data_IF_337377825352
#
_entry.id   IF_337377825352
#
_cell.length_a   1.000
_cell.length_b   1.000
_cell.length_c   1.000
_cell.angle_alpha   90.00
_cell.angle_beta   90.00
_cell.angle_gamma   90.00
#
_symmetry.space_group_name_H-M   'P 1'
#
loop_
_entity.id
_entity.type
_entity.pdbx_description
1 polymer ?
#
# COMPACT_ATOMS: atom_id res chain seq x y z
N UNK A 1 7.03 16.92 11.02
CA UNK A 1 8.15 16.85 9.34
C UNK A 1 9.11 17.20 9.21
N UNK A 2 9.96 18.13 9.80
CA UNK A 2 11.12 18.82 9.79
C UNK A 2 11.96 17.99 10.44
N UNK A 3 12.06 17.46 11.63
CA UNK A 3 12.71 16.62 12.49
C UNK A 3 12.96 15.16 11.61
N UNK A 4 12.03 14.74 11.22
CA UNK A 4 12.07 13.28 10.15
C UNK A 4 13.15 13.76 8.64
N UNK A 5 13.01 14.67 7.93
CA UNK A 5 14.05 14.89 7.17
C UNK A 5 15.41 15.06 7.65
N UNK A 6 15.34 15.87 8.57
CA UNK A 6 16.58 16.18 9.58
C UNK A 6 16.91 14.73 9.95
N UNK A 7 16.50 13.52 10.36
CA UNK A 7 16.89 12.39 10.55
C UNK A 7 17.22 11.68 9.05
N UNK A 8 16.72 11.51 8.85
CA UNK A 8 17.11 11.22 7.24
C UNK A 8 18.46 11.90 6.64
N UNK A 9 18.40 13.08 6.84
CA UNK A 9 19.64 14.15 6.10
C UNK A 9 21.11 13.64 6.77
N UNK A 10 20.95 12.74 7.81
CA UNK A 10 22.37 12.69 8.98
C UNK A 10 22.56 11.06 7.70
N UNK A 11 21.57 10.49 7.20
CA UNK A 11 22.68 9.30 6.42
C UNK A 11 23.14 9.85 5.10
N UNK A 12 22.69 10.99 4.44
CA UNK A 12 23.43 11.56 3.33
C UNK A 12 24.91 12.48 3.60
N UNK A 13 24.68 12.69 4.60
CA UNK A 13 25.90 13.32 5.21
C UNK A 13 27.02 12.41 5.36
N UNK A 14 26.86 11.26 5.63
CA UNK A 14 27.63 10.08 5.90
C UNK A 14 27.57 9.52 4.15
N UNK A 15 26.73 9.56 3.44
CA UNK A 15 27.08 8.51 2.07
C UNK A 15 28.04 9.17 1.08
N UNK A 16 28.70 8.31 0.39
CA UNK A 16 29.62 8.99 -0.54
C UNK A 16 28.83 9.07 -1.84
N UNK A 17 27.59 8.06 -2.35
CA UNK A 17 26.46 8.60 -3.38
C UNK A 17 25.11 8.64 -2.38
N UNK A 18 24.86 9.67 -3.08
CA UNK A 18 22.93 10.22 -2.67
C UNK A 18 22.23 10.04 -4.04
N UNK A 19 21.45 9.23 -4.15
CA UNK A 19 20.02 9.35 -5.01
C UNK A 19 18.86 10.25 -4.33
N UNK A 20 18.59 11.15 -4.99
CA UNK A 20 17.43 12.23 -4.39
C UNK A 20 16.50 12.40 -5.46
N UNK A 21 15.27 12.25 -4.97
CA UNK A 21 13.83 12.09 -5.64
C UNK A 21 13.71 13.80 -5.12
N UNK A 22 13.61 14.27 -6.62
CA UNK A 22 13.42 16.15 -7.03
C UNK A 22 12.31 16.41 -6.65
N UNK A 23 11.04 15.20 -7.31
CA UNK A 23 9.72 15.35 -6.30
C UNK A 23 9.33 15.95 -5.16
N UNK A 24 10.39 15.46 -4.13
CA UNK A 24 9.91 15.46 -2.69
C UNK A 24 9.82 17.18 -2.74
N UNK A 25 8.58 17.17 -1.95
CA UNK A 25 9.11 18.94 -0.85
C UNK A 25 10.24 19.35 -0.31
N UNK A 26 11.55 18.03 0.12
CA UNK A 26 12.54 18.18 0.83
C UNK A 26 13.37 18.44 0.07
N UNK A 27 13.31 17.91 -1.26
CA UNK A 27 14.55 17.62 -2.07
C UNK A 27 16.10 18.50 -2.06
N UNK A 28 15.05 19.64 -2.29
CA UNK A 28 16.56 21.21 -2.20
C UNK A 28 17.30 21.26 -0.21
N UNK A 29 16.81 20.60 0.50
CA UNK A 29 16.82 20.25 1.97
C UNK A 29 17.69 19.08 1.69
N UNK A 30 17.70 18.31 1.32
CA UNK A 30 18.24 16.53 1.64
C UNK A 30 19.48 16.96 0.70
N UNK A 31 19.39 17.36 -0.67
CA UNK A 31 20.60 17.81 -1.47
C UNK A 31 21.59 18.86 -0.85
N UNK A 32 21.13 19.55 -0.01
CA UNK A 32 22.42 20.58 0.94
C UNK A 32 23.34 19.89 1.93
N UNK A 33 22.55 18.98 2.64
CA UNK A 33 23.01 18.17 3.51
C UNK A 33 23.26 17.06 3.14
N UNK A 34 23.61 16.77 1.60
CA UNK A 34 24.30 15.45 1.46
C UNK A 34 26.06 15.95 1.21
N UNK A 35 26.80 15.30 1.75
CA UNK A 35 28.54 15.67 1.60
C UNK A 35 29.16 14.90 0.53
N UNK A 36 28.73 13.36 -0.31
CA UNK A 36 29.07 12.74 -1.09
C UNK A 36 28.33 13.53 -2.67
N UNK A 37 28.21 12.73 -3.82
CA UNK A 37 27.87 13.10 -4.81
C UNK A 37 26.34 12.67 -5.11
N UNK A 38 25.87 13.74 -5.54
CA UNK A 38 24.09 13.72 -5.44
C UNK A 38 23.92 13.44 -6.85
N UNK A 39 22.81 12.53 -6.81
CA UNK A 39 22.13 12.17 -8.04
C UNK A 39 20.88 12.42 -7.81
N UNK A 40 20.14 13.50 -8.84
CA UNK A 40 18.96 13.44 -8.84
C UNK A 40 18.29 12.69 -9.63
N UNK A 41 16.63 12.16 -9.52
CA UNK A 41 15.55 11.81 -10.01
C UNK A 41 14.46 12.29 -10.09
N UNK A 42 12.98 12.57 -11.32
CA UNK A 42 12.42 12.55 -10.92
C UNK A 42 11.35 11.59 -11.70
N UNK A 43 9.69 11.37 -11.55
CA UNK A 43 9.12 10.82 -12.43
C UNK A 43 7.53 12.13 -12.47
N UNK A 44 8.07 13.29 -12.84
CA UNK A 44 7.33 14.72 -12.67
C UNK A 44 7.99 15.22 -13.98
N UNK A 45 7.49 16.67 -13.71
CA UNK A 45 8.26 17.72 -14.85
C UNK A 45 9.57 18.23 -14.59
N UNK A 46 10.06 17.36 -12.67
CA UNK A 46 11.21 18.40 -12.79
C UNK A 46 12.24 18.37 -13.53
N UNK A 47 13.13 19.49 -13.29
CA UNK A 47 15.07 18.74 -14.34
C UNK A 47 15.90 18.13 -13.54
N UNK A 48 16.29 16.97 -13.63
CA UNK A 48 16.42 16.18 -13.08
C UNK A 48 17.60 15.19 -13.35
N UNK A 49 18.87 14.60 -13.21
CA UNK A 49 20.17 14.17 -13.89
C UNK A 49 19.48 12.51 -14.64
N UNK A 50 17.98 11.85 -13.91
CA UNK A 50 17.16 11.05 -14.15
C UNK A 50 15.71 11.19 -14.14
N UNK A 51 15.34 10.93 -15.54
CA UNK A 51 13.84 11.26 -15.54
C UNK A 51 13.29 9.71 -16.16
N UNK A 52 11.55 9.15 -15.52
CA UNK A 52 11.21 8.20 -16.02
C UNK A 52 9.92 8.97 -16.83
N UNK A 53 10.10 8.32 -18.34
CA UNK A 53 9.40 9.19 -19.30
C UNK A 53 8.71 7.97 -19.58
N UNK A 54 7.35 8.54 -20.39
CA UNK A 54 6.81 7.20 -21.09
C UNK A 54 5.91 6.61 -19.88
N UNK A 55 5.42 6.70 -18.99
CA UNK A 55 4.70 5.90 -17.79
C UNK A 55 3.62 5.55 -18.08
N UNK A 56 3.80 3.97 -17.99
CA UNK A 56 2.60 3.13 -17.93
C UNK A 56 2.03 2.70 -16.79
N UNK A 57 1.02 2.75 -16.12
CA UNK A 57 0.63 2.15 -15.03
C UNK A 57 -0.48 0.90 -15.49
N UNK A 58 -0.33 0.02 -14.95
CA UNK A 58 -1.23 -1.27 -15.55
C UNK A 58 -1.49 -2.06 -14.00
N UNK A 59 -2.30 -2.83 -14.36
CA UNK A 59 -2.98 -3.41 -13.24
C UNK A 59 -2.33 -4.50 -12.23
N UNK A 60 -0.88 -5.07 -13.21
CA UNK A 60 0.13 -6.34 -12.42
C UNK A 60 1.83 -5.01 -12.70
N UNK A 61 1.38 -4.00 -12.64
CA UNK A 61 2.60 -3.55 -13.13
C UNK A 61 2.62 -2.42 -13.39
N UNK A 62 4.34 -1.65 -13.57
CA UNK A 62 4.54 -0.36 -14.45
C UNK A 62 5.57 -0.84 -15.34
N UNK A 63 5.46 0.10 -16.62
CA UNK A 63 6.56 0.30 -17.43
C UNK A 63 6.86 2.04 -17.75
N UNK A 64 8.30 2.13 -17.97
CA UNK A 64 8.69 3.40 -18.24
C UNK A 64 9.98 3.76 -18.99
N UNK A 65 10.05 4.41 -19.67
CA UNK A 65 11.54 4.70 -19.87
C UNK A 65 12.41 5.43 -19.07
N UNK A 66 13.56 5.03 -18.23
CA UNK A 66 14.33 5.35 -17.68
C UNK A 66 15.42 6.49 -18.73
N UNK A 67 15.39 7.90 -18.38
CA UNK A 67 16.54 8.73 -19.69
C UNK A 67 17.49 9.79 -18.60
N UNK A 68 18.91 9.77 -18.85
CA UNK A 68 19.94 10.66 -18.52
C UNK A 68 20.43 10.99 -19.82
N UNK A 69 21.66 12.01 -19.37
CA UNK A 69 22.28 12.06 -20.70
C UNK A 69 22.95 11.04 -21.55
N UNK A 70 23.21 9.77 -20.45
CA UNK A 70 24.20 8.58 -20.75
C UNK A 70 23.37 7.61 -20.88
N UNK A 71 22.37 7.47 -20.66
CA UNK A 71 21.64 6.37 -20.08
C UNK A 71 19.74 6.51 -20.51
N UNK A 72 19.58 5.19 -22.12
CA UNK A 72 18.15 5.17 -21.87
C UNK A 72 17.83 3.76 -21.80
N UNK A 73 16.50 3.40 -21.12
CA UNK A 73 16.47 2.27 -20.84
C UNK A 73 14.75 1.98 -20.60
N UNK A 74 14.15 0.75 -21.41
CA UNK A 74 12.96 0.98 -21.08
C UNK A 74 13.37 -0.24 -19.93
N UNK A 75 12.17 0.01 -18.91
CA UNK A 75 12.03 -0.41 -17.30
C UNK A 75 10.84 -1.32 -17.21
N UNK A 76 10.40 -2.36 -17.21
CA UNK A 76 9.16 -3.22 -16.17
C UNK A 76 9.14 -3.39 -15.07
N UNK A 77 8.38 -3.23 -14.20
CA UNK A 77 8.15 -3.68 -12.70
C UNK A 77 7.07 -4.65 -12.75
N UNK A 78 7.02 -6.02 -11.96
CA UNK A 78 5.45 -6.18 -12.17
C UNK A 78 4.83 -6.19 -10.70
N UNK A 79 5.09 -4.67 -10.21
CA UNK A 79 4.50 -4.14 -8.71
C UNK A 79 3.88 -3.20 -9.15
N UNK A 80 2.10 -3.14 -8.76
CA UNK A 80 1.40 -1.90 -9.32
C UNK A 80 1.52 -0.97 -8.44
N UNK A 81 1.20 0.28 -8.99
CA UNK A 81 1.08 1.67 -8.01
C UNK A 81 1.96 2.73 -8.37
N UNK A 82 1.62 4.25 -8.70
CA UNK A 82 2.47 4.91 -9.26
C UNK A 82 3.91 5.09 -8.32
N UNK A 83 3.91 4.60 -7.18
CA UNK A 83 5.18 4.63 -6.46
C UNK A 83 6.37 3.44 -6.48
N UNK A 84 5.41 2.55 -7.56
CA UNK A 84 7.01 1.61 -7.87
C UNK A 84 7.65 2.43 -9.13
N UNK A 85 6.83 3.17 -9.96
CA UNK A 85 8.13 3.88 -10.66
C UNK A 85 9.29 4.73 -9.86
N UNK A 86 8.85 5.16 -9.08
CA UNK A 86 10.02 6.17 -8.23
C UNK A 86 11.09 5.03 -7.59
N UNK A 87 10.59 4.18 -6.78
CA UNK A 87 11.09 3.15 -6.19
C UNK A 87 11.86 2.22 -7.45
N UNK A 88 11.31 1.59 -7.86
CA UNK A 88 12.22 1.13 -8.88
C UNK A 88 13.11 1.74 -10.14
N UNK A 89 12.87 3.15 -10.21
CA UNK A 89 14.13 4.04 -10.36
C UNK A 89 15.31 4.32 -9.63
N UNK A 90 15.00 4.71 -8.29
CA UNK A 90 15.77 4.74 -7.92
C UNK A 90 16.81 3.60 -7.57
N UNK A 91 16.24 2.33 -7.08
CA UNK A 91 17.31 1.01 -7.43
C UNK A 91 17.79 1.01 -8.51
N UNK A 92 17.06 0.93 -9.44
CA UNK A 92 17.92 1.46 -10.90
C UNK A 92 18.91 2.06 -11.54
N UNK A 93 18.82 3.09 -10.50
CA UNK A 93 20.38 4.54 -10.43
C UNK A 93 21.17 3.79 -9.85
N UNK A 94 21.01 3.63 -8.46
CA UNK A 94 21.73 2.83 -7.23
C UNK A 94 22.74 1.84 -7.89
N UNK A 95 21.74 1.04 -8.50
CA UNK A 95 22.36 -0.23 -9.48
C UNK A 95 23.60 0.15 -10.64
N UNK A 96 22.87 1.42 -11.39
CA UNK A 96 24.01 1.91 -12.48
C UNK A 96 25.18 2.59 -11.75
N UNK A 97 25.05 3.12 -10.67
CA UNK A 97 25.96 3.70 -10.00
C UNK A 97 26.86 3.15 -9.88
N UNK A 98 26.37 1.69 -9.06
CA UNK A 98 27.11 0.28 -8.60
C UNK A 98 28.02 -0.27 -9.72
N UNK A 99 27.94 0.04 -10.98
CA UNK A 99 28.43 -0.50 -11.79
C UNK A 99 28.02 -1.84 -12.59
N UNK A 100 26.43 -2.34 -12.38
CA UNK A 100 25.84 -3.00 -12.91
C UNK A 100 25.12 -2.72 -14.12
N UNK A 101 25.22 -3.61 -14.85
CA UNK A 101 24.62 -3.20 -16.36
C UNK A 101 23.40 -3.19 -16.87
N UNK A 102 22.92 -2.44 -17.82
CA UNK A 102 21.88 -2.35 -17.75
C UNK A 102 20.79 -3.42 -18.70
N UNK A 103 21.51 -4.26 -18.74
CA UNK A 103 20.75 -5.67 -18.81
C UNK A 103 20.34 -6.12 -17.86
N UNK A 104 20.92 -6.98 -17.25
CA UNK A 104 21.25 -7.09 -15.49
C UNK A 104 20.02 -6.43 -14.88
N UNK A 105 19.85 -5.29 -14.77
CA UNK A 105 18.71 -4.39 -14.08
C UNK A 105 17.78 -4.41 -15.12
N UNK A 106 17.12 -4.56 -16.26
CA UNK A 106 16.05 -4.90 -16.97
C UNK A 106 15.52 -5.69 -16.53
N UNK A 107 16.34 -7.60 -16.51
CA UNK A 107 16.13 -8.42 -16.67
C UNK A 107 15.47 -8.47 -14.93
N UNK A 108 16.42 -8.28 -13.64
CA UNK A 108 15.99 -8.55 -12.47
C UNK A 108 14.81 -7.07 -11.77
N UNK A 109 14.50 -6.12 -12.23
CA UNK A 109 13.89 -5.70 -12.51
C UNK A 109 11.99 -6.18 -12.96
N UNK A 110 12.02 -6.28 -13.80
CA UNK A 110 10.95 -7.18 -14.49
C UNK A 110 10.40 -8.60 -14.17
N UNK A 111 11.68 -9.26 -13.73
CA UNK A 111 11.56 -10.81 -12.54
C UNK A 111 11.10 -10.70 -11.25
N UNK A 112 10.94 -9.59 -10.35
CA UNK A 112 10.60 -8.67 -8.99
C UNK A 112 9.43 -9.41 -8.82
N UNK A 113 9.20 -9.92 -7.43
CA UNK A 113 7.98 -10.73 -7.10
C UNK A 113 7.71 -9.36 -6.15
N UNK A 114 6.19 -8.91 -6.24
CA UNK A 114 5.25 -8.14 -5.54
C UNK A 114 6.29 -8.28 -3.65
N UNK A 115 6.39 -7.53 -2.85
CA UNK A 115 6.61 -7.63 -1.62
C UNK A 115 5.50 -7.69 -1.00
N UNK A 116 5.74 -8.60 0.53
CA UNK A 116 4.92 -8.99 0.84
C UNK A 116 3.91 -7.86 1.51
N UNK A 117 2.52 -8.02 2.00
CA UNK A 117 1.55 -6.46 2.35
C UNK A 117 2.14 -5.29 2.10
N UNK A 118 2.76 -5.23 0.58
CA UNK A 118 2.61 -3.92 -0.35
C UNK A 118 1.83 -4.18 -1.35
N UNK A 119 0.54 -3.86 -1.82
CA UNK A 119 -0.22 -3.98 -2.97
C UNK A 119 -0.01 -5.30 -2.82
N UNK A 120 -0.58 -6.26 -2.05
CA UNK A 120 -0.10 -7.36 -2.51
C UNK A 120 -1.63 -8.29 -2.56
N UNK A 121 -1.66 -9.15 -4.09
CA UNK A 121 -2.70 -9.66 -4.61
C UNK A 121 -2.99 -10.55 -3.96
N UNK A 122 -3.93 -11.08 -3.10
CA UNK A 122 -4.29 -12.36 -2.43
C UNK A 122 -4.95 -13.83 -3.33
N UNK A 123 -4.19 -14.77 -4.02
CA UNK A 123 -5.35 -15.47 -4.57
C UNK A 123 -6.39 -16.22 -3.43
N UNK A 124 -7.07 -15.78 -3.89
CA UNK A 124 -8.49 -16.30 -3.34
C UNK A 124 -8.79 -18.21 -3.11
N UNK A 125 -8.74 -18.07 -5.01
CA UNK A 125 -9.03 -19.33 -5.38
C UNK A 125 -9.79 -19.44 -7.04
N UNK A 126 -10.08 -20.78 -7.67
CA UNK A 126 -11.40 -20.62 -8.36
C UNK A 126 -12.24 -19.86 -8.33
N UNK A 127 -12.73 -19.03 -9.58
CA UNK A 127 -14.13 -18.31 -9.65
C UNK A 127 -14.16 -16.97 -8.77
N UNK A 128 -13.28 -16.69 -8.13
CA UNK A 128 -13.60 -15.46 -7.70
C UNK A 128 -12.81 -14.30 -8.48
N UNK A 129 -14.69 -13.35 -8.19
CA UNK A 129 -14.78 -11.99 -9.36
C UNK A 129 -14.68 -11.03 -8.62
N UNK A 130 -13.96 -10.91 -7.90
CA UNK A 130 -13.46 -9.61 -7.02
C UNK A 130 -11.85 -9.85 -6.56
N UNK A 131 -11.49 -8.76 -6.31
CA UNK A 131 -10.07 -8.79 -5.58
C UNK A 131 -9.24 -8.74 -4.27
N UNK A 132 -8.94 -8.76 -3.57
CA UNK A 132 -8.52 -9.04 -2.05
C UNK A 132 -6.92 -8.81 -2.31
N UNK A 133 -6.37 -7.35 -1.78
CA UNK A 133 -5.31 -6.45 -1.85
C UNK A 133 -4.76 -6.16 -0.23
N UNK A 134 -3.69 -6.73 0.35
CA UNK A 134 -3.12 -6.65 1.36
C UNK A 134 -2.22 -5.50 1.52
N UNK A 135 -2.13 -4.47 2.02
CA UNK A 135 -1.35 -3.27 2.13
C UNK A 135 -1.18 -2.42 3.66
N UNK A 136 0.69 -2.05 3.79
CA UNK A 136 1.12 -2.15 5.19
C UNK A 136 0.37 -0.55 5.69
N UNK A 137 -0.17 0.38 4.95
CA UNK A 137 -0.73 1.87 4.63
C UNK A 137 -1.33 1.92 5.93
N UNK A 138 -0.50 2.47 6.80
CA UNK A 138 -1.45 3.10 8.76
C UNK A 138 -0.95 4.46 9.16
N UNK A 139 -0.33 4.97 7.95
CA UNK A 139 -0.58 6.71 8.07
C UNK A 139 -1.15 7.13 7.34
N UNK A 140 -1.49 8.31 7.52
CA UNK A 140 -2.75 9.21 6.65
C UNK A 140 -2.42 9.67 5.54
N UNK A 141 -0.94 9.80 5.27
CA UNK A 141 -0.57 10.07 3.53
C UNK A 141 -0.06 8.48 3.33
N UNK A 142 0.15 7.77 3.49
CA UNK A 142 -0.07 6.20 2.93
C UNK A 142 -1.08 5.44 2.48
N UNK A 143 -2.47 5.97 3.71
CA UNK A 143 -3.62 5.32 3.21
C UNK A 143 -4.48 6.28 2.02
N UNK A 144 -4.12 7.64 2.20
CA UNK A 144 -4.56 8.26 1.04
C UNK A 144 -3.88 8.04 -0.19
N UNK A 145 -2.80 8.06 -0.93
CA UNK A 145 -2.02 7.54 -1.66
C UNK A 145 -2.30 6.13 -2.10
N UNK A 146 -2.45 5.30 -1.51
CA UNK A 146 -3.36 3.62 -1.55
C UNK A 146 -4.50 3.79 -2.13
N UNK A 147 -5.69 4.28 -1.70
CA UNK A 147 -7.18 4.47 -2.01
C UNK A 147 -6.69 5.13 -3.47
N UNK A 148 -6.27 6.41 -3.55
CA UNK A 148 -6.09 6.89 -4.99
C UNK A 148 -5.21 6.00 -5.81
N UNK A 149 -4.78 5.28 -5.19
CA UNK A 149 -3.77 4.15 -6.52
C UNK A 149 -4.87 2.93 -6.86
N UNK A 150 -5.70 2.73 -5.85
CA UNK A 150 -6.91 1.45 -6.23
C UNK A 150 -7.90 1.72 -6.83
N UNK A 151 -7.97 3.00 -7.01
CA UNK A 151 -9.33 4.11 -7.28
C UNK A 151 -8.74 4.15 -9.05
N UNK A 152 -7.75 3.86 -9.34
CA UNK A 152 -7.19 3.63 -10.94
C UNK A 152 -7.11 2.27 -11.54
N UNK A 153 -7.20 1.61 -10.47
CA UNK A 153 -7.31 0.03 -10.89
C UNK A 153 -8.53 -0.51 -10.90
N UNK A 154 -9.56 0.61 -10.00
CA UNK A 154 -10.54 0.21 -10.19
C UNK A 154 -11.56 -0.54 -11.63
N UNK A 155 -12.25 -1.22 -11.47
CA UNK A 155 -13.27 -1.83 -12.77
C UNK A 155 -14.54 -0.48 -12.73
N UNK A 156 -14.89 -0.37 -14.07
CA UNK A 156 -16.39 0.66 -14.25
C UNK A 156 -17.31 0.12 -12.85
N UNK A 157 -18.20 -0.58 -12.64
CA UNK A 157 -18.80 -0.91 -11.69
C UNK A 157 -18.12 -1.35 -10.39
N UNK A 158 -17.29 -1.49 -10.18
CA UNK A 158 -16.64 -2.25 -8.89
C UNK A 158 -16.58 -1.04 -7.52
N UNK A 159 -16.54 -1.33 -6.44
CA UNK A 159 -16.51 -0.76 -5.60
C UNK A 159 -15.35 -1.02 -4.73
N UNK A 160 -14.26 0.16 -3.89
CA UNK A 160 -13.49 -0.37 -3.32
C UNK A 160 -13.69 -0.66 -1.32
N UNK A 161 -13.83 -1.22 -0.99
CA UNK A 161 -14.25 -2.11 -0.02
C UNK A 161 -13.19 -1.68 0.87
N UNK A 162 -12.97 -0.81 1.97
CA UNK A 162 -11.60 -0.78 2.81
C UNK A 162 -11.75 -1.41 4.29
N UNK A 163 -11.32 -1.97 4.94
CA UNK A 163 -11.22 -3.15 6.13
C UNK A 163 -9.68 -1.74 6.92
N UNK A 164 -10.29 -1.18 7.77
CA UNK A 164 -8.31 -0.87 8.15
C UNK A 164 -8.90 -0.39 9.82
N UNK A 165 -7.91 -0.41 10.31
CA UNK A 165 -7.93 0.09 12.08
C UNK A 165 -6.41 0.64 12.14
N UNK A 166 -6.35 0.86 13.32
CA UNK A 166 -4.83 1.95 13.78
C UNK A 166 -4.47 0.99 15.33
N UNK A 167 -2.87 1.49 14.86
CA UNK A 167 -2.49 0.34 16.44
C UNK A 167 -2.76 1.87 17.84
N UNK A 168 -2.74 1.00 18.78
CA UNK A 168 -2.61 1.41 20.27
C UNK A 168 -1.33 1.79 20.05
N UNK A 169 -1.06 2.14 21.61
CA UNK A 169 0.07 3.11 22.12
C UNK A 169 0.98 3.37 20.74
N UNK A 170 0.47 4.93 19.88
CA UNK A 170 1.02 5.61 18.74
C UNK A 170 0.45 6.62 18.64
N UNK A 171 0.43 7.24 17.69
CA UNK A 171 -0.14 9.06 18.04
C UNK A 171 -1.51 8.87 16.87
N UNK A 172 -2.19 9.00 18.01
CA UNK A 172 -3.73 9.02 18.28
C UNK A 172 -4.51 10.28 17.26
N UNK A 173 -3.31 11.01 16.89
CA UNK A 173 -4.17 12.61 16.32
C UNK A 173 -4.17 11.90 14.69
N UNK A 174 -3.31 10.81 14.41
CA UNK A 174 -3.93 10.57 12.85
C UNK A 174 -5.42 9.80 12.99
N UNK A 175 -5.49 9.09 14.34
CA UNK A 175 -6.78 8.33 14.40
C UNK A 175 -7.86 9.16 13.25
N UNK A 176 -8.39 10.11 13.64
CA UNK A 176 -9.84 11.33 12.99
C UNK A 176 -9.34 11.32 11.49
N UNK A 177 -7.99 11.28 11.30
CA UNK A 177 -7.30 11.63 9.67
C UNK A 177 -7.56 10.61 8.91
N UNK A 178 -7.35 9.59 9.20
CA UNK A 178 -7.52 7.89 8.79
C UNK A 178 -8.99 7.89 8.29
N UNK A 179 -9.78 8.66 9.37
CA UNK A 179 -11.01 8.05 9.36
C UNK A 179 -12.05 9.00 7.88
N UNK A 180 -11.29 10.27 8.09
CA UNK A 180 -12.15 11.16 6.96
C UNK A 180 -11.27 11.12 5.72
N UNK A 181 -9.72 10.58 5.72
CA UNK A 181 -9.48 10.21 4.25
C UNK A 181 -10.01 8.57 3.77
N UNK A 182 -10.18 7.40 4.56
CA UNK A 182 -11.60 6.89 4.53
C UNK A 182 -12.54 7.04 3.55
N UNK A 183 -13.58 7.91 4.24
CA UNK A 183 -14.33 8.03 4.36
C UNK A 183 -14.74 8.90 2.93
N UNK A 184 -13.92 9.46 2.40
CA UNK A 184 -13.80 10.59 1.58
C UNK A 184 -13.46 9.52 0.15
N UNK A 185 -12.47 8.51 0.20
CA UNK A 185 -12.18 7.88 -0.85
C UNK A 185 -12.30 6.18 -1.12
N UNK A 186 -12.84 5.75 -0.25
CA UNK A 186 -13.38 4.34 -0.45
C UNK A 186 -15.20 4.40 -0.65
N UNK A 187 -15.66 3.65 -1.42
CA UNK A 187 -16.76 3.27 -1.35
C UNK A 187 -17.55 2.79 -0.17
N UNK A 188 -17.14 1.85 0.86
CA UNK A 188 -17.35 1.57 1.43
C UNK A 188 -16.57 1.00 2.96
N UNK A 189 -16.20 1.49 4.35
CA UNK A 189 -15.52 1.45 5.63
C UNK A 189 -16.10 0.45 6.52
N UNK A 190 -15.02 -0.81 6.07
CA UNK A 190 -14.81 -1.71 7.22
C UNK A 190 -14.20 -0.93 8.50
N UNK A 191 -14.71 -0.55 9.89
CA UNK A 191 -13.57 -0.04 10.81
C UNK A 191 -13.58 -1.55 11.96
N UNK A 192 -11.85 -1.36 12.32
CA UNK A 192 -11.73 -2.78 12.52
C UNK A 192 -10.95 -2.61 13.61
N UNK A 193 -9.99 -3.80 14.58
CA UNK A 193 -9.24 -3.46 14.87
C UNK A 193 -7.22 -3.60 14.39
N UNK A 194 -6.41 -3.07 14.99
CA UNK A 194 -5.30 -3.35 14.33
C UNK A 194 -4.35 -3.83 15.51
N UNK A 195 -3.19 -3.86 15.97
CA UNK A 195 -2.27 -4.21 16.94
C UNK A 195 -3.08 -2.96 18.41
N UNK A 196 -3.93 -3.81 18.88
CA UNK A 196 -4.60 -2.15 20.28
C UNK A 196 -3.40 -2.42 21.14
N UNK A 197 -2.43 -3.42 21.71
CA UNK A 197 -1.53 -3.49 22.52
C UNK A 197 -2.30 -2.82 23.60
N UNK A 198 -1.94 -1.99 24.40
CA UNK A 198 -2.22 -1.78 26.06
C UNK A 198 -3.91 -0.91 25.77
N UNK A 199 -4.17 -0.51 24.84
CA UNK A 199 -5.38 0.45 24.69
C UNK A 199 -6.60 -0.94 24.30
N UNK A 200 -7.80 0.27 24.66
CA UNK A 200 -8.83 -0.48 24.19
C UNK A 200 -9.41 -0.56 22.65
N UNK A 201 -9.53 -1.82 22.21
CA UNK A 201 -9.81 -1.48 20.26
C UNK A 201 -10.97 -0.91 20.22
N UNK A 202 -12.15 -1.09 21.07
CA UNK A 202 -13.44 0.25 20.90
C UNK A 202 -12.94 1.71 20.70
N UNK A 203 -12.29 1.99 21.76
CA UNK A 203 -11.84 3.58 21.92
C UNK A 203 -11.16 4.22 20.83
N UNK A 204 -9.94 3.16 20.10
CA UNK A 204 -9.38 3.58 18.95
C UNK A 204 -9.96 3.52 17.92
N UNK A 205 -11.49 2.57 18.07
CA UNK A 205 -12.53 2.74 16.84
C UNK A 205 -13.42 4.03 16.70
N UNK A 206 -13.57 4.19 18.15
CA UNK A 206 -14.49 5.19 18.09
C UNK A 206 -14.03 6.91 18.19
N UNK A 207 -12.72 7.10 17.86
CA UNK A 207 -12.00 8.17 17.38
C UNK A 207 -11.35 8.20 16.10
N UNK A 208 -11.66 6.98 15.50
CA UNK A 208 -11.55 6.63 14.24
C UNK A 208 -12.75 7.59 13.12
N UNK A 209 -13.65 6.89 13.87
CA UNK A 209 -15.58 7.34 13.91
C UNK A 209 -14.95 8.74 13.86
N UNK A 210 -14.22 9.66 14.58
CA UNK A 210 -15.18 11.11 14.93
C UNK A 210 -14.61 11.40 13.70
N UNK A 211 -13.89 10.79 12.75
CA UNK A 211 -13.10 11.72 11.64
C UNK A 211 -14.62 11.01 10.41
N UNK A 212 -15.23 10.52 10.48
CA UNK A 212 -15.81 10.11 10.02
C UNK A 212 -17.46 10.46 9.70
N UNK A 213 -17.76 11.33 10.60
CA UNK A 213 -19.39 12.05 10.68
C UNK A 213 -19.90 12.27 9.77
N UNK A 214 -19.34 12.68 8.33
CA UNK A 214 -20.62 13.09 7.24
C UNK A 214 -20.42 11.53 6.36
N UNK A 215 -19.75 10.98 6.55
CA UNK A 215 -20.66 9.41 6.38
C UNK A 215 -19.81 8.15 6.87
N UNK A 216 -20.30 8.13 7.54
CA UNK A 216 -20.26 6.43 8.46
C UNK A 216 -20.07 5.44 7.64
N UNK A 217 -18.93 4.61 8.49
CA UNK A 217 -18.73 3.02 7.93
C UNK A 217 -20.09 2.33 7.51
N UNK A 218 -19.73 1.59 7.11
CA UNK A 218 -20.69 0.64 6.24
C UNK A 218 -20.59 -0.23 7.25
N UNK A 219 -19.59 -0.59 8.50
CA UNK A 219 -19.69 -1.52 9.33
C UNK A 219 -18.53 -1.36 10.24
N UNK A 220 -18.63 -1.59 11.89
CA UNK A 220 -17.89 -1.37 13.04
C UNK A 220 -17.82 -2.49 13.35
N UNK A 221 -16.50 -3.48 12.92
CA UNK A 221 -16.51 -4.85 13.60
C UNK A 221 -14.93 -5.01 14.33
N UNK A 222 -14.58 -4.97 15.91
CA UNK A 222 -14.01 -4.52 16.47
C UNK A 222 -12.46 -6.18 16.21
N UNK A 223 -13.02 -7.39 16.00
CA UNK A 223 -12.88 -8.22 15.50
C UNK A 223 -12.01 -8.67 14.50
N UNK A 224 -10.99 -8.24 14.10
CA UNK A 224 -10.20 -8.12 12.29
C UNK A 224 -10.27 -9.06 11.30
N UNK A 225 -10.63 -10.67 12.07
CA UNK A 225 -10.57 -11.92 11.58
C UNK A 225 -12.42 -11.89 10.71
N UNK A 226 -13.07 -11.35 11.24
CA UNK A 226 -14.68 -11.52 11.63
C UNK A 226 -14.94 -10.02 10.69
N UNK A 227 -13.68 -8.76 10.43
CA UNK A 227 -13.96 -7.74 9.60
C UNK A 227 -13.73 -8.34 8.17
N UNK A 228 -12.61 -8.77 8.09
CA UNK A 228 -12.56 -9.33 6.74
C UNK A 228 -13.16 -10.66 6.45
N UNK A 229 -13.57 -11.53 6.85
CA UNK A 229 -14.83 -12.27 6.56
C UNK A 229 -15.99 -11.50 6.24
N UNK A 230 -17.00 -10.60 6.97
CA UNK A 230 -17.21 -9.69 6.40
C UNK A 230 -17.40 -9.31 5.13
N UNK A 231 -16.06 -9.06 5.13
CA UNK A 231 -16.15 -7.91 3.73
C UNK A 231 -15.52 -8.90 2.74
N UNK A 232 -15.20 -10.10 2.96
CA UNK A 232 -15.51 -10.65 1.31
C UNK A 232 -16.54 -11.75 0.89
N UNK A 233 -17.05 -11.69 2.33
CA UNK A 233 -19.08 -12.47 2.18
C UNK A 233 -20.25 -11.19 1.78
N UNK A 234 -19.82 -10.01 1.72
CA UNK A 234 -20.63 -9.01 1.30
C UNK A 234 -19.98 -8.31 -0.17
N UNK A 235 -18.62 -8.97 -0.74
CA UNK A 235 -17.74 -8.02 -2.12
C UNK A 235 -18.62 -8.60 -2.86
N UNK A 236 -18.83 -8.11 -3.84
CA UNK A 236 -19.64 -7.99 -5.05
C UNK A 236 -18.37 -8.28 -6.27
N UNK A 237 -19.19 -8.53 -7.61
CA UNK A 237 -18.24 -8.61 -8.73
C UNK A 237 -17.48 -7.24 -8.93
N UNK A 238 -16.08 -7.49 -9.76
CA UNK A 238 -15.38 -6.50 -9.95
C UNK A 238 -15.42 -5.50 -8.48
N UNK A 239 -15.55 -5.92 -7.62
CA UNK A 239 -15.04 -4.95 -6.27
C UNK A 239 -13.26 -5.06 -6.04
N UNK A 240 -12.91 -4.11 -4.98
CA UNK A 240 -11.62 -4.35 -4.67
C UNK A 240 -11.92 -4.38 -2.87
N UNK A 241 -11.67 -6.09 -2.51
CA UNK A 241 -11.14 -5.30 -0.62
C UNK A 241 -10.00 -5.24 -0.67
N UNK A 242 -9.66 -4.31 0.03
CA UNK A 242 -8.11 -3.94 0.75
C UNK A 242 -8.21 -3.63 1.89
N UNK A 243 -7.20 -4.44 2.53
CA UNK A 243 -7.13 -4.92 4.09
C UNK A 243 -5.70 -3.96 4.41
N UNK A 244 -6.20 -2.60 4.87
CA UNK A 244 -4.66 -2.17 5.07
C UNK A 244 -4.51 -1.71 6.82
N UNK A 245 -3.16 -1.47 6.82
CA UNK A 245 -2.52 -1.69 8.00
C UNK A 245 -1.43 -1.91 8.65
N UNK A 246 -1.29 -3.66 8.57
CA UNK A 246 -0.86 -5.07 8.76
C UNK A 246 0.14 -5.50 7.95
N UNK A 247 0.11 -5.18 6.34
CA UNK A 247 0.69 -5.86 5.55
C UNK A 247 1.27 -6.90 5.20
N UNK A 248 2.59 -7.25 5.65
CA UNK A 248 3.60 -8.24 5.92
C UNK A 248 3.21 -8.65 7.32
N UNK A 249 2.56 -8.39 8.56
CA UNK A 249 2.50 -8.90 9.76
C UNK A 249 1.54 -9.96 9.83
N UNK A 250 2.09 -11.18 10.25
CA UNK A 250 1.36 -12.27 10.43
C UNK A 250 1.23 -12.11 12.15
N UNK A 251 0.92 -11.30 12.75
CA UNK A 251 0.81 -11.51 14.34
C UNK A 251 -0.10 -10.31 14.63
N UNK A 252 -0.76 -10.80 15.56
CA UNK A 252 -1.89 -9.24 16.21
C UNK A 252 -1.28 -9.26 17.44
N UNK A 253 -1.00 -8.24 17.93
CA UNK A 253 -0.44 -7.80 19.67
C UNK A 253 -1.65 -7.15 20.32
N UNK A 254 -2.41 -7.48 21.38
CA UNK A 254 -3.27 -7.45 22.17
C UNK A 254 -2.98 -7.45 23.46
N UNK A 255 -3.74 -6.66 24.53
CA UNK A 255 -3.42 -6.96 26.14
C UNK A 255 -3.12 -8.13 26.69
N UNK A 256 -3.78 -8.76 26.18
CA UNK A 256 -3.21 -10.49 26.58
C UNK A 256 -1.84 -10.86 26.19
N UNK A 257 -1.32 -10.17 25.17
CA UNK A 257 0.18 -10.24 24.09
C UNK A 257 0.29 -10.41 22.88
N UNK A 258 0.86 -11.37 22.19
CA UNK A 258 1.37 -11.65 20.67
C UNK A 258 0.31 -13.11 20.39
N UNK A 259 -0.52 -12.68 19.20
CA UNK A 259 -0.85 -14.37 18.89
C UNK A 259 -0.39 -14.16 17.26
N UNK A 260 -0.84 -15.35 16.84
CA UNK A 260 -0.90 -15.42 15.38
C UNK A 260 -1.88 -14.58 14.56
N UNK A 261 -1.45 -14.10 13.57
CA UNK A 261 -2.72 -13.85 12.91
C UNK A 261 -2.50 -13.62 11.19
N UNK A 262 -2.42 -14.23 10.54
CA UNK A 262 -2.60 -13.84 8.93
C UNK A 262 -3.85 -13.59 8.23
N UNK A 263 -3.38 -12.42 7.53
CA UNK A 263 -5.17 -11.36 7.02
C UNK A 263 -4.85 -12.38 5.29
N UNK A 264 -3.73 -13.46 5.33
CA UNK A 264 -4.16 -13.63 3.67
C UNK A 264 -4.82 -15.04 4.04
N UNK A 265 -4.49 -15.92 4.73
CA UNK A 265 -5.28 -17.23 5.62
C UNK A 265 -6.77 -16.63 5.95
N UNK A 266 -7.33 -16.02 6.56
CA UNK A 266 -8.04 -15.51 6.48
C UNK A 266 -9.49 -14.80 5.62
N UNK A 267 -8.75 -13.94 4.86
CA UNK A 267 -9.21 -14.00 3.40
C UNK A 267 -9.35 -15.30 2.23
N UNK A 268 -8.17 -16.17 2.73
CA UNK A 268 -8.93 -17.57 1.62
C UNK A 268 -9.86 -18.19 2.41
N UNK A 269 -9.59 -18.58 3.79
CA UNK A 269 -10.66 -19.12 4.24
C UNK A 269 -12.39 -18.46 4.29
N UNK A 270 -12.49 -17.26 4.46
CA UNK A 270 -13.86 -16.48 4.02
C UNK A 270 -14.00 -16.48 2.85
N UNK A 271 -13.30 -16.93 2.03
CA UNK A 271 -13.91 -17.19 0.56
C UNK A 271 -14.14 -18.40 0.47
N UNK A 272 -13.62 -19.52 0.76
CA UNK A 272 -13.80 -20.79 1.03
C UNK A 272 -15.54 -21.14 1.29
N UNK A 273 -15.64 -20.83 2.47
CA UNK A 273 -16.82 -20.62 3.51
C UNK A 273 -18.07 -20.01 2.69
N UNK A 274 -17.81 -18.89 1.39
CA UNK A 274 -18.59 -18.15 1.03
C UNK A 274 -19.06 -18.97 -0.03
N UNK A 275 -18.17 -19.79 -0.46
CA UNK A 275 -18.66 -20.69 -2.08
C UNK A 275 -19.30 -21.87 -0.97
N UNK A 276 -18.99 -22.66 -0.43
CA UNK A 276 -19.37 -23.66 0.32
C UNK A 276 -21.00 -23.37 0.44
N UNK A 277 -20.90 -22.12 1.10
CA UNK A 277 -22.61 -21.81 1.49
C UNK A 277 -23.46 -21.34 0.10
N UNK A 278 -23.23 -20.49 -0.41
CA UNK A 278 -23.48 -20.65 -2.50
C UNK A 278 -23.53 -21.56 -2.86
N UNK A 279 -23.11 -23.06 -2.71
CA UNK A 279 -23.48 -24.27 -3.35
C UNK A 279 -24.12 -24.89 -3.05
N UNK A 280 -24.14 -24.61 -1.27
CA UNK A 280 -25.28 -25.24 -0.65
C UNK A 280 -26.89 -24.27 -0.94
N UNK A 281 -26.90 -23.58 -1.07
CA UNK A 281 -28.12 -22.67 -1.60
C UNK A 281 -28.47 -22.90 -2.81
N UNK A 282 -27.55 -23.46 -3.73
CA UNK A 282 -28.22 -23.63 -5.22
C UNK A 282 -28.76 -24.91 -5.52
N UNK A 283 -28.24 -26.03 -4.61
CA UNK A 283 -28.72 -27.54 -4.58
C UNK A 283 -29.84 -27.82 -3.67
N UNK A 284 -31.11 -27.14 -3.44
CA UNK A 284 -32.02 -27.43 -3.00
C UNK A 284 -33.13 -27.31 -3.69
N UNK A 285 -32.89 -27.01 -4.46
CA UNK A 285 -34.17 -27.58 -5.82
C UNK A 285 -34.45 -28.49 -7.06
N UNK A 286 -34.21 -30.26 -6.45
CA UNK A 286 -34.42 -30.97 -7.59
C UNK A 286 -35.90 -31.40 -7.05
#
# INVERSE_FOLDING_TARGET
MENYAAAKAKLLSKSALSVCNADSPYASYMEQHAKGRVVTCTAGERDADFCAEEIRLEECGVSYRLRSLRTRLRLSCPIAGSFTVMNSMQAAICALELGCSPALIKTVLSSMLPVRGRMERVRLGFGADFTVLIDYAHTPDALEKLLRTVRTLRKKNGKIVLVFGCGGDRDRAKRPIMGAIAARLADRVIVTSDNSRTEDPERIIEEILAGMAQKPPTAMIPERDKAIAFAIQTACAGDIVLLAGKGHEEYEITREGRRAFCEREIAKRAYEDRVRNNGSANGGTK
#
